data_IF_430100006577
#
_entry.id   IF_430100006577
#
_cell.length_a   1.000
_cell.length_b   1.000
_cell.length_c   1.000
_cell.angle_alpha   90.00
_cell.angle_beta   90.00
_cell.angle_gamma   90.00
#
_symmetry.space_group_name_H-M   'P 1'
#
loop_
_entity.id
_entity.type
_entity.pdbx_description
1 polymer ?
#
# COMPACT_ATOMS: atom_id res chain seq x y z
N UNK A 1 14.53 -37.05 35.22
CA UNK A 1 14.14 -36.36 33.92
C UNK A 1 14.39 -35.33 33.67
N UNK A 2 14.94 -34.81 32.73
CA UNK A 2 15.51 -33.47 32.51
C UNK A 2 14.15 -33.08 31.61
N UNK A 3 13.57 -31.94 31.69
CA UNK A 3 12.91 -31.07 31.15
C UNK A 3 13.15 -30.34 30.18
N UNK A 4 13.63 -30.62 28.79
CA UNK A 4 14.26 -29.65 27.86
C UNK A 4 13.57 -28.47 27.33
N UNK A 5 14.18 -27.74 27.98
CA UNK A 5 13.26 -25.81 27.52
C UNK A 5 13.64 -25.78 26.22
N UNK A 6 12.48 -25.60 26.22
CA UNK A 6 12.39 -25.23 24.13
C UNK A 6 12.05 -23.46 24.08
N UNK A 7 12.96 -23.17 24.15
CA UNK A 7 13.03 -21.68 23.88
C UNK A 7 12.02 -20.83 22.62
N UNK A 8 11.13 -20.43 22.82
CA UNK A 8 9.96 -20.56 22.25
C UNK A 8 10.25 -18.61 21.77
N UNK A 9 10.75 -18.42 20.44
CA UNK A 9 10.79 -17.20 20.10
C UNK A 9 10.01 -16.38 20.06
N UNK A 10 9.56 -15.01 20.29
CA UNK A 10 8.54 -13.93 20.78
C UNK A 10 8.86 -13.16 19.39
N UNK A 11 8.08 -13.45 18.49
CA UNK A 11 7.73 -12.20 16.94
C UNK A 11 7.21 -11.29 17.55
N UNK A 12 8.12 -9.75 17.86
CA UNK A 12 7.23 -8.80 18.08
C UNK A 12 6.74 -8.53 16.43
N UNK A 13 5.30 -7.58 16.76
CA UNK A 13 4.90 -7.41 15.59
C UNK A 13 5.65 -6.28 14.31
N UNK A 14 5.54 -6.89 13.00
CA UNK A 14 6.64 -5.96 12.02
C UNK A 14 6.55 -4.13 12.03
N UNK A 15 7.41 -3.55 12.38
CA UNK A 15 7.24 -2.62 12.34
C UNK A 15 6.85 -1.74 11.00
N UNK A 16 5.82 -0.76 10.46
CA UNK A 16 5.90 -0.48 9.63
C UNK A 16 6.41 0.10 8.44
N UNK A 17 6.63 0.08 7.35
CA UNK A 17 7.96 0.80 6.21
C UNK A 17 7.58 2.06 6.44
N UNK A 18 8.92 3.05 6.74
CA UNK A 18 9.06 4.07 6.15
C UNK A 18 8.36 4.92 5.64
N UNK A 19 8.34 3.92 4.53
CA UNK A 19 7.16 4.65 2.94
C UNK A 19 5.86 5.25 3.54
N UNK A 20 5.65 3.64 4.63
CA UNK A 20 3.67 4.20 4.79
C UNK A 20 4.21 5.39 5.66
N UNK A 21 4.43 5.33 6.38
CA UNK A 21 4.20 6.69 7.53
C UNK A 21 4.43 7.79 6.93
N UNK A 22 5.59 8.18 5.51
CA UNK A 22 5.45 9.35 5.19
C UNK A 22 4.41 9.48 4.11
N UNK A 23 3.96 8.95 3.44
CA UNK A 23 2.62 8.33 2.70
C UNK A 23 1.76 8.97 3.24
N UNK A 24 1.17 8.58 5.00
CA UNK A 24 0.16 8.94 5.79
C UNK A 24 0.43 10.61 6.18
N UNK A 25 1.93 10.50 6.93
CA UNK A 25 2.10 12.11 7.06
C UNK A 25 1.51 13.39 6.15
N UNK A 26 2.33 12.70 4.91
CA UNK A 26 1.90 13.62 3.35
C UNK A 26 0.44 14.05 3.31
N UNK A 27 -0.45 12.92 3.23
CA UNK A 27 -2.05 12.99 3.12
C UNK A 27 -2.54 13.89 4.36
N UNK A 28 -2.41 13.29 5.69
CA UNK A 28 -2.64 14.18 6.59
C UNK A 28 -2.28 15.65 6.66
N UNK A 29 -1.66 15.71 5.90
CA UNK A 29 -0.98 17.20 5.72
C UNK A 29 -1.21 17.91 4.73
N UNK A 30 -1.45 17.73 4.03
CA UNK A 30 -2.82 17.59 2.31
C UNK A 30 -4.19 18.12 2.82
N UNK A 31 -4.80 17.73 3.73
CA UNK A 31 -6.27 17.41 4.40
C UNK A 31 -6.29 18.82 5.61
N UNK A 32 -5.18 18.89 5.97
CA UNK A 32 -5.27 19.93 6.74
C UNK A 32 -5.12 21.02 5.92
N UNK A 33 -4.25 21.32 5.29
CA UNK A 33 -4.45 22.42 4.13
C UNK A 33 -5.41 23.16 3.28
N UNK A 34 -6.33 22.07 2.76
CA UNK A 34 -7.66 21.86 2.61
C UNK A 34 -8.78 22.46 3.18
N UNK A 35 -8.66 22.40 4.30
CA UNK A 35 -9.06 22.86 5.67
C UNK A 35 -9.17 24.37 5.43
N UNK A 36 -7.56 24.94 5.15
CA UNK A 36 -7.21 26.30 6.01
C UNK A 36 -7.52 27.04 4.35
N UNK A 37 -7.89 26.83 3.49
CA UNK A 37 -7.64 26.94 1.66
C UNK A 37 -8.12 28.58 1.35
N UNK A 38 -6.86 29.23 1.76
CA UNK A 38 -6.32 30.58 1.24
C UNK A 38 -5.79 30.29 -0.29
N UNK A 39 -6.08 31.71 -0.86
CA UNK A 39 -5.36 31.64 -2.42
C UNK A 39 -3.92 31.50 -2.15
N UNK A 40 -3.10 31.50 -1.31
CA UNK A 40 -1.74 31.44 -0.35
C UNK A 40 -1.53 30.09 -0.18
N UNK A 41 -2.00 29.07 -0.03
CA UNK A 41 -2.07 27.70 0.20
C UNK A 41 -2.07 27.17 -1.07
N UNK A 42 -2.47 26.98 -2.18
CA UNK A 42 -2.30 26.81 -3.34
C UNK A 42 -0.89 26.24 -3.86
N UNK A 43 0.08 26.88 -3.34
CA UNK A 43 1.56 26.62 -3.81
C UNK A 43 2.13 25.45 -2.92
N UNK A 44 1.90 25.27 -1.85
CA UNK A 44 2.13 24.61 -0.53
C UNK A 44 1.04 22.91 -0.70
N UNK A 45 0.33 23.28 -1.18
CA UNK A 45 -0.90 21.98 -1.81
C UNK A 45 -0.09 21.24 -3.03
N UNK A 46 0.49 22.08 -3.79
CA UNK A 46 1.03 21.66 -5.13
C UNK A 46 2.34 20.75 -4.79
N UNK A 47 2.85 21.27 -3.78
CA UNK A 47 4.27 20.48 -3.40
C UNK A 47 3.80 19.45 -2.62
N UNK A 48 3.21 19.48 -1.99
CA UNK A 48 2.26 18.28 -0.72
C UNK A 48 1.96 17.18 -1.66
N UNK A 49 1.48 17.52 -3.28
CA UNK A 49 1.17 16.71 -3.93
C UNK A 49 2.11 16.00 -4.76
N UNK A 50 3.09 16.65 -5.09
CA UNK A 50 4.77 15.92 -5.34
C UNK A 50 5.48 15.64 -4.72
N UNK A 51 5.32 15.84 -3.41
CA UNK A 51 6.42 15.22 -2.71
C UNK A 51 5.60 13.80 -2.18
N UNK A 52 3.82 13.65 -2.49
CA UNK A 52 3.18 12.53 -1.91
C UNK A 52 3.31 11.63 -3.36
N UNK A 53 3.28 12.01 -4.41
CA UNK A 53 3.50 11.10 -5.91
C UNK A 53 5.10 10.45 -5.60
N UNK A 54 5.98 11.34 -5.70
CA UNK A 54 7.29 10.66 -5.04
C UNK A 54 7.57 8.96 -3.96
N UNK A 55 6.51 9.80 -3.23
CA UNK A 55 7.03 8.76 -1.71
C UNK A 55 5.91 7.18 -2.87
N UNK A 56 5.02 7.09 -3.66
CA UNK A 56 4.06 6.43 -4.40
C UNK A 56 4.55 5.49 -5.28
N UNK A 57 5.58 6.96 -5.93
CA UNK A 57 6.73 5.97 -6.76
C UNK A 57 7.35 5.20 -6.50
N UNK A 58 7.85 5.68 -5.19
CA UNK A 58 9.21 4.53 -4.69
C UNK A 58 8.44 3.29 -4.02
N UNK A 59 6.85 3.23 -3.76
CA UNK A 59 6.11 2.36 -3.50
C UNK A 59 5.62 1.25 -4.04
N UNK A 60 5.46 1.80 -5.43
CA UNK A 60 5.29 1.11 -6.68
C UNK A 60 6.55 0.18 -7.58
N UNK A 61 8.29 0.81 -6.93
CA UNK A 61 8.91 -0.22 -7.52
C UNK A 61 9.18 -1.36 -6.65
N UNK A 62 8.18 -1.36 -5.10
CA UNK A 62 9.25 -2.53 -4.77
C UNK A 62 8.21 -3.77 -5.09
N UNK A 63 9.23 -4.86 -4.86
CA UNK A 63 9.22 -6.09 -5.56
C UNK A 63 7.41 -6.92 -5.19
N UNK A 64 7.30 -6.25 -3.51
CA UNK A 64 6.16 -6.83 -3.35
C UNK A 64 4.98 -5.93 -3.54
N UNK A 65 5.02 -5.04 -3.94
CA UNK A 65 3.91 -4.21 -4.57
C UNK A 65 3.54 -4.26 -6.19
N UNK A 66 4.78 -4.68 -6.75
CA UNK A 66 4.42 -5.43 -7.94
C UNK A 66 4.35 -6.29 -8.41
N UNK A 67 4.68 -7.62 -7.43
CA UNK A 67 3.81 -8.75 -7.12
C UNK A 67 2.58 -8.90 -6.92
N UNK A 68 2.03 -8.22 -5.57
CA UNK A 68 0.36 -7.81 -5.40
C UNK A 68 -0.42 -7.22 -6.89
N UNK A 69 0.25 -6.45 -7.41
CA UNK A 69 -0.66 -5.79 -8.52
C UNK A 69 -0.52 -6.82 -9.81
N UNK A 70 0.38 -8.20 -9.79
CA UNK A 70 0.57 -9.22 -10.90
C UNK A 70 -0.65 -9.69 -10.38
N UNK A 71 -0.48 -10.57 -9.12
CA UNK A 71 -1.29 -11.32 -8.28
C UNK A 71 -2.94 -11.10 -8.73
N UNK A 72 -3.24 -9.50 -8.74
CA UNK A 72 -5.12 -9.25 -8.74
C UNK A 72 -5.18 -9.20 -10.23
N UNK A 73 -4.15 -8.96 -11.17
CA UNK A 73 -4.20 -9.50 -12.77
C UNK A 73 -4.52 -10.23 -13.45
N UNK A 74 -3.57 -11.29 -12.85
CA UNK A 74 -3.79 -13.35 -13.07
C UNK A 74 -5.37 -13.68 -11.98
N UNK A 75 -5.95 -12.98 -10.96
CA UNK A 75 -6.99 -13.55 -10.09
C UNK A 75 -7.99 -12.61 -11.35
N UNK A 76 -8.10 -11.60 -12.12
CA UNK A 76 -8.86 -11.02 -13.12
C UNK A 76 -9.14 -12.32 -14.08
N UNK A 77 -8.02 -12.37 -14.93
CA UNK A 77 -7.93 -13.25 -15.61
C UNK A 77 -8.99 -14.79 -15.68
N UNK A 78 -7.81 -15.87 -14.61
CA UNK A 78 -8.94 -16.67 -13.56
C UNK A 78 -10.13 -16.67 -13.55
N UNK A 79 -10.65 -15.57 -13.39
CA UNK A 79 -12.22 -15.12 -12.91
C UNK A 79 -12.84 -14.92 -14.22
N UNK A 80 -12.51 -14.55 -15.13
CA UNK A 80 -12.97 -14.46 -16.61
C UNK A 80 -12.87 -15.34 -17.18
N UNK A 81 -12.08 -16.50 -17.25
CA UNK A 81 -11.52 -17.72 -18.08
C UNK A 81 -12.85 -18.75 -17.49
N UNK A 82 -13.03 -18.65 -16.01
CA UNK A 82 -13.81 -19.75 -15.14
C UNK A 82 -15.41 -19.30 -15.88
N UNK A 83 -15.75 -18.35 -15.81
CA UNK A 83 -16.87 -17.28 -16.07
C UNK A 83 -17.10 -17.82 -17.57
N UNK A 84 -16.14 -17.88 -18.72
CA UNK A 84 -16.32 -17.86 -19.86
C UNK A 84 -16.63 -19.69 -19.70
N UNK A 85 -15.85 -20.24 -19.01
CA UNK A 85 -15.94 -21.93 -18.83
C UNK A 85 -17.29 -22.25 -18.37
N UNK A 86 -17.75 -21.68 -17.32
CA UNK A 86 -19.39 -21.91 -16.90
C UNK A 86 -20.33 -21.30 -17.99
N UNK A 87 -20.17 -20.73 -18.73
CA UNK A 87 -20.95 -19.76 -19.44
C UNK A 87 -21.23 -21.36 -20.82
N UNK A 88 -20.21 -22.45 -21.05
CA UNK A 88 -20.14 -22.98 -21.93
C UNK A 88 -20.88 -24.49 -21.26
N UNK A 89 -21.14 -24.51 -20.30
CA UNK A 89 -21.85 -25.74 -19.32
C UNK A 89 -23.24 -25.63 -19.49
N UNK A 90 -24.08 -24.50 -19.95
CA UNK A 90 -25.48 -23.90 -19.60
C UNK A 90 -25.82 -24.54 -21.09
#
# INVERSE_FOLDING_TARGET
>A
MAASYHARSNSLPSRQHPIASQIDDNLNRLRASQSASTSSSIGHNLNGLQDLHECVDVLLQFPLTQQALAQEKQREMVEELLDGSLMLLD
#
